data_IF_661449311621
#
_entry.id   IF_661449311621
#
_cell.length_a   1.000
_cell.length_b   1.000
_cell.length_c   1.000
_cell.angle_alpha   90.00
_cell.angle_beta   90.00
_cell.angle_gamma   90.00
#
_symmetry.space_group_name_H-M   'P 1'
#
loop_
_entity.id
_entity.type
_entity.pdbx_description
1 polymer ?
#
# COMPACT_ATOMS: atom_id res chain seq x y z
N UNK A 1 -15.47 6.02 3.61
CA UNK A 1 -16.11 4.03 4.37
C UNK A 1 -16.02 4.01 3.15
N UNK A 2 -16.82 3.94 1.91
CA UNK A 2 -17.02 2.98 0.96
C UNK A 2 -15.76 2.34 0.47
N UNK A 3 -14.89 3.11 0.07
CA UNK A 3 -13.83 2.47 -1.09
C UNK A 3 -12.58 1.16 -0.26
N UNK A 4 -13.03 1.13 1.09
CA UNK A 4 -12.45 0.32 1.33
C UNK A 4 -13.11 -1.55 1.42
N UNK A 5 -14.45 -0.83 2.21
CA UNK A 5 -15.81 -1.92 1.57
C UNK A 5 -15.48 -2.95 0.12
N UNK A 6 -15.23 -2.02 -0.65
CA UNK A 6 -15.45 -2.66 -2.15
C UNK A 6 -14.58 -3.09 -2.39
N UNK A 7 -13.33 -3.51 -1.42
CA UNK A 7 -11.75 -3.82 -2.03
C UNK A 7 -11.51 -5.64 -2.10
N UNK A 8 -10.80 -5.74 -2.82
CA UNK A 8 -11.17 -7.46 -2.82
C UNK A 8 -10.73 -8.06 -0.95
N UNK A 9 -10.95 -8.70 -0.68
CA UNK A 9 -10.33 -9.42 0.58
C UNK A 9 -8.86 -9.58 0.60
N UNK A 10 -8.19 -10.27 -0.30
CA UNK A 10 -6.65 -10.78 -0.53
C UNK A 10 -6.13 -9.04 -0.08
N UNK A 11 -6.59 -8.47 -0.93
CA UNK A 11 -5.89 -6.73 -0.95
C UNK A 11 -6.52 -6.02 0.81
N UNK A 12 -7.47 -6.46 1.16
CA UNK A 12 -7.91 -5.83 2.54
C UNK A 12 -6.92 -6.46 3.43
N UNK A 13 -6.91 -7.86 3.31
CA UNK A 13 -5.79 -8.90 4.32
C UNK A 13 -4.21 -8.20 4.29
N UNK A 14 -4.08 -7.52 3.27
CA UNK A 14 -2.93 -7.30 3.06
C UNK A 14 -2.48 -5.89 3.48
N UNK A 15 -3.62 -5.00 3.25
CA UNK A 15 -3.55 -4.06 3.92
C UNK A 15 -3.88 -3.32 5.67
N UNK A 16 -4.44 -4.51 5.96
CA UNK A 16 -4.29 -4.61 7.74
C UNK A 16 -2.94 -5.44 8.14
N UNK A 17 -2.16 -6.04 7.52
CA UNK A 17 -0.80 -6.53 7.39
C UNK A 17 0.25 -5.48 7.08
N UNK A 18 -0.56 -4.46 6.45
CA UNK A 18 0.76 -3.58 5.64
C UNK A 18 1.70 -2.96 6.83
N UNK A 19 3.47 -2.43 7.11
CA UNK A 19 3.57 -1.29 8.02
C UNK A 19 3.08 0.11 8.06
N UNK A 20 3.11 0.20 6.01
CA UNK A 20 2.70 1.98 5.92
C UNK A 20 1.11 1.94 6.00
N UNK A 21 0.94 3.65 6.42
CA UNK A 21 -0.27 3.86 6.09
C UNK A 21 -1.06 4.06 4.81
N UNK A 22 -1.13 2.80 4.04
CA UNK A 22 -1.52 3.19 2.67
C UNK A 22 -2.80 3.74 2.53
N UNK A 23 -3.21 4.55 1.50
CA UNK A 23 -4.40 4.93 1.26
C UNK A 23 -5.04 4.03 0.55
N UNK A 24 -6.63 3.47 0.48
CA UNK A 24 -7.31 2.05 -0.15
C UNK A 24 -6.79 2.65 -1.63
N UNK A 25 -7.72 3.43 -2.31
CA UNK A 25 -7.08 3.91 -3.44
C UNK A 25 -6.33 3.70 -4.45
N UNK A 26 -5.07 4.23 -4.03
CA UNK A 26 -3.68 3.74 -3.96
C UNK A 26 -3.08 2.01 -4.27
N UNK A 27 -3.21 1.68 -3.16
CA UNK A 27 -3.40 0.08 -3.12
C UNK A 27 -3.94 -0.70 -4.01
N UNK A 28 -5.50 -0.12 -4.40
CA UNK A 28 -6.36 -0.63 -5.20
C UNK A 28 -5.57 -0.73 -6.83
N UNK A 29 -5.30 0.51 -6.69
CA UNK A 29 -4.66 0.94 -8.58
C UNK A 29 -3.04 0.40 -8.67
N UNK A 30 -2.64 -0.04 -7.86
CA UNK A 30 -1.38 -0.78 -7.79
C UNK A 30 -2.11 -2.22 -8.05
N UNK A 31 -2.58 -2.93 -6.96
CA UNK A 31 -3.34 -4.15 -7.21
C UNK A 31 -3.90 -4.70 -8.73
N UNK A 32 -4.84 -3.90 -9.00
CA UNK A 32 -5.49 -4.11 -10.37
C UNK A 32 -4.09 -4.12 -11.49
N UNK A 33 -3.13 -3.25 -11.82
CA UNK A 33 -2.14 -3.40 -12.27
C UNK A 33 -1.21 -4.45 -12.38
N UNK A 34 -1.34 -4.90 -11.37
CA UNK A 34 -0.17 -5.70 -11.20
C UNK A 34 -0.85 -7.72 -11.38
N UNK A 35 -2.32 -7.36 -11.82
CA UNK A 35 -3.08 -8.74 -11.65
C UNK A 35 -4.62 -8.90 -11.13
N UNK A 36 -4.30 -8.23 -10.00
CA UNK A 36 -5.98 -7.89 -9.45
C UNK A 36 -6.26 -9.24 -9.33
N UNK A 37 -7.41 -9.11 -9.32
CA UNK A 37 -8.37 -10.92 -8.87
C UNK A 37 -7.53 -11.97 -9.92
N UNK A 38 -7.14 -11.75 -11.06
CA UNK A 38 -6.75 -12.90 -11.79
C UNK A 38 -5.33 -13.29 -11.32
N UNK A 39 -4.65 -12.69 -10.80
CA UNK A 39 -3.48 -12.80 -10.64
C UNK A 39 -2.64 -12.36 -8.90
N UNK A 40 -3.72 -12.51 -7.88
CA UNK A 40 -3.73 -12.07 -6.44
C UNK A 40 -2.12 -12.16 -5.94
N UNK A 41 -1.56 -13.31 -6.28
CA UNK A 41 -0.18 -13.39 -5.50
C UNK A 41 0.90 -12.28 -6.06
N UNK A 42 1.18 -11.83 -7.64
CA UNK A 42 1.82 -11.10 -8.17
C UNK A 42 1.33 -9.67 -7.79
N UNK A 43 0.24 -9.87 -8.22
CA UNK A 43 -0.72 -8.20 -7.13
C UNK A 43 0.14 -7.87 -5.95
N UNK A 44 -0.38 -8.87 -4.56
CA UNK A 44 0.23 -8.67 -3.49
C UNK A 44 2.21 -8.37 -3.33
N UNK A 45 2.63 -9.06 -4.05
CA UNK A 45 4.34 -9.05 -4.30
C UNK A 45 4.56 -7.92 -4.41
N UNK A 46 3.97 -7.29 -5.78
CA UNK A 46 4.33 -5.79 -5.87
C UNK A 46 3.82 -4.45 -5.14
N UNK A 47 2.66 -4.83 -4.36
CA UNK A 47 2.59 -4.26 -3.77
C UNK A 47 3.53 -3.89 -2.50
N UNK A 48 4.12 -5.97 -2.01
CA UNK A 48 5.44 -5.13 -0.82
C UNK A 48 6.38 -4.74 -1.42
N UNK A 49 6.61 -5.06 -2.80
CA UNK A 49 7.93 -4.44 -3.67
C UNK A 49 8.00 -2.81 -3.22
N UNK A 50 6.44 -2.34 -3.65
CA UNK A 50 6.25 -1.11 -3.53
C UNK A 50 6.75 -0.55 -1.95
N UNK A 51 6.21 -0.86 -1.17
CA UNK A 51 6.00 -0.53 0.34
C UNK A 51 7.55 -0.81 1.05
N UNK A 52 8.02 -1.60 0.43
CA UNK A 52 10.15 -1.96 0.73
C UNK A 52 10.47 -0.44 0.32
N UNK A 53 10.75 -0.21 -1.14
CA UNK A 53 10.77 0.77 -1.82
C UNK A 53 10.26 2.13 -1.27
N UNK A 54 9.18 2.38 -0.67
CA UNK A 54 8.63 3.14 0.22
C UNK A 54 9.06 3.58 1.20
N UNK A 55 9.13 2.16 1.82
CA UNK A 55 9.63 2.08 3.38
C UNK A 55 11.19 3.02 3.55
N UNK A 56 12.40 2.43 2.63
CA UNK A 56 13.61 3.00 2.56
C UNK A 56 13.72 4.63 2.00
N UNK A 57 12.74 4.86 1.16
CA UNK A 57 12.37 6.68 0.78
C UNK A 57 11.42 7.13 2.15
N UNK A 58 10.73 6.78 3.10
CA UNK A 58 9.53 7.16 4.03
C UNK A 58 10.77 7.36 5.14
N UNK A 59 11.25 6.31 5.70
CA UNK A 59 13.16 6.83 6.53
C UNK A 59 13.31 8.26 5.93
N UNK A 60 13.53 8.52 4.78
CA UNK A 60 13.90 10.05 4.16
C UNK A 60 13.00 11.27 4.68
N UNK A 61 11.72 10.45 4.26
CA UNK A 61 10.45 11.11 4.60
C UNK A 61 10.37 11.86 6.04
N UNK A 62 10.32 10.66 7.11
CA UNK A 62 9.63 10.80 8.40
C UNK A 62 10.84 12.50 9.38
N UNK A 63 12.25 11.59 8.50
CA UNK A 63 13.25 13.08 8.62
C UNK A 63 12.89 14.21 8.14
N UNK A 64 12.25 14.49 7.52
CA UNK A 64 11.65 15.98 6.76
C UNK A 64 9.78 16.08 7.98
N UNK A 65 9.40 15.00 7.96
CA UNK A 65 8.08 15.57 8.53
C UNK A 65 8.30 15.86 10.06
N UNK A 66 9.57 15.25 10.52
CA UNK A 66 9.66 15.61 11.98
C UNK A 66 10.24 17.00 12.37
N UNK A 67 10.43 18.08 11.04
CA UNK A 67 10.99 19.93 11.44
C UNK A 67 9.94 20.33 11.40
N UNK A 68 8.59 20.25 10.68
CA UNK A 68 7.21 21.06 10.41
C UNK A 68 6.44 21.35 11.39
N UNK A 69 6.68 20.73 12.79
CA UNK A 69 6.16 21.00 13.98
C UNK A 69 6.62 21.32 15.12
N UNK A 70 7.19 21.87 15.19
CA UNK A 70 8.49 23.44 16.18
C UNK A 70 7.97 24.79 16.15
#
# INVERSE_FOLDING_TARGET
MRAFDALPRDLRLWLASACLPWSPESALKVWSRAGGPRNPDAAILRLEEIERAMLQKDAHVWQAKARQNG
#
